data_IF_661322643485
#
_entry.id   IF_661322643485
#
_cell.length_a   1.000
_cell.length_b   1.000
_cell.length_c   1.000
_cell.angle_alpha   90.00
_cell.angle_beta   90.00
_cell.angle_gamma   90.00
#
_symmetry.space_group_name_H-M   'P 1'
#
loop_
_entity.id
_entity.type
_entity.pdbx_description
1 polymer ?
#
# COMPACT_ATOMS: atom_id res chain seq x y z
N UNK A 1 16.94 -17.16 -2.03
CA UNK A 1 16.41 -18.50 -2.99
C UNK A 1 16.09 -17.07 -4.60
N UNK A 2 16.72 -17.94 -6.17
CA UNK A 2 16.16 -17.11 -7.11
C UNK A 2 15.18 -17.66 -7.79
N UNK A 3 14.19 -16.98 -7.78
CA UNK A 3 12.72 -17.82 -8.75
C UNK A 3 13.14 -17.38 -10.33
N UNK A 4 14.36 -18.50 -10.79
CA UNK A 4 14.63 -18.97 -12.07
C UNK A 4 13.12 -19.36 -12.80
N UNK A 5 12.63 -18.09 -13.49
CA UNK A 5 11.11 -18.90 -14.64
C UNK A 5 9.94 -18.90 -13.56
N UNK A 6 10.01 -18.87 -12.17
CA UNK A 6 8.60 -18.78 -11.56
C UNK A 6 8.38 -17.50 -10.81
N UNK A 7 7.57 -17.17 -11.46
CA UNK A 7 6.57 -15.83 -11.51
C UNK A 7 5.63 -15.77 -9.57
N UNK A 8 5.96 -14.60 -8.99
CA UNK A 8 4.93 -14.67 -8.13
C UNK A 8 4.75 -13.21 -7.73
N UNK A 9 3.18 -13.10 -7.76
CA UNK A 9 2.60 -11.53 -7.33
C UNK A 9 1.88 -12.06 -5.68
N UNK A 10 2.35 -10.71 -5.08
CA UNK A 10 1.94 -11.21 -3.89
C UNK A 10 1.33 -9.92 -3.23
N UNK A 11 0.22 -9.44 -2.30
CA UNK A 11 -0.72 -8.48 -2.64
C UNK A 11 -0.90 -8.27 -0.95
N UNK A 12 -1.00 -7.00 -0.62
CA UNK A 12 -0.75 -6.57 0.99
C UNK A 12 -1.78 -5.33 1.25
N UNK A 13 -2.84 -5.50 1.91
CA UNK A 13 -3.75 -5.00 2.21
C UNK A 13 -4.11 -4.87 3.50
N UNK A 14 -4.79 -3.40 3.84
CA UNK A 14 -4.71 -3.20 5.74
C UNK A 14 -5.20 -1.82 5.82
N UNK A 15 -5.28 -1.12 6.67
CA UNK A 15 -5.75 0.15 7.72
C UNK A 15 -4.38 0.94 7.78
N UNK A 16 -4.35 2.05 7.79
CA UNK A 16 -3.58 3.29 8.13
C UNK A 16 -2.57 2.82 9.59
N UNK A 17 -1.05 2.73 8.92
CA UNK A 17 -0.24 2.52 10.39
C UNK A 17 -0.33 1.06 10.74
N UNK A 18 -1.02 0.21 9.78
CA UNK A 18 -0.71 -1.27 10.74
C UNK A 18 0.48 -1.93 10.50
N UNK A 19 1.27 -1.25 9.93
CA UNK A 19 2.85 -1.76 9.38
C UNK A 19 3.18 -2.62 7.99
N UNK A 20 1.59 -2.88 7.45
CA UNK A 20 1.40 -3.42 6.21
C UNK A 20 2.64 -3.03 5.33
N UNK A 21 3.14 -1.68 5.09
CA UNK A 21 3.96 -1.46 4.16
C UNK A 21 5.56 -1.81 4.16
N UNK A 22 5.39 -1.95 5.82
CA UNK A 22 7.13 -2.38 6.43
C UNK A 22 6.97 -4.01 6.00
N UNK A 23 6.01 -4.96 6.16
CA UNK A 23 6.09 -6.52 5.56
C UNK A 23 6.09 -6.39 4.80
N UNK A 24 5.34 -5.67 3.64
CA UNK A 24 5.09 -5.52 2.35
C UNK A 24 6.60 -5.74 1.79
N UNK A 25 7.54 -4.69 2.15
CA UNK A 25 8.80 -4.39 1.63
C UNK A 25 9.79 -5.61 2.09
N UNK A 26 9.79 -5.78 3.33
CA UNK A 26 10.63 -7.07 3.99
C UNK A 26 10.64 -8.01 2.72
N UNK A 27 8.81 -8.62 2.69
CA UNK A 27 8.88 -9.68 1.98
C UNK A 27 10.01 -9.77 0.52
N UNK A 28 9.20 -8.64 0.05
CA UNK A 28 9.68 -8.31 -1.70
C UNK A 28 11.12 -8.13 -1.41
N UNK A 29 11.80 -7.65 -0.58
CA UNK A 29 13.31 -7.73 -0.53
C UNK A 29 13.87 -9.00 0.00
N UNK A 30 13.15 -9.94 0.67
CA UNK A 30 13.74 -11.35 0.86
C UNK A 30 13.68 -12.36 -0.34
N UNK A 31 12.20 -12.02 -0.97
CA UNK A 31 12.06 -12.71 -2.30
C UNK A 31 12.56 -11.85 -3.39
N UNK A 32 13.43 -11.18 -3.74
CA UNK A 32 14.01 -9.98 -4.73
C UNK A 32 12.75 -9.48 -5.68
N UNK A 33 11.63 -9.60 -4.75
CA UNK A 33 10.27 -8.61 -5.61
C UNK A 33 10.28 -7.33 -5.96
N UNK A 34 10.18 -6.98 -7.22
CA UNK A 34 9.76 -5.57 -7.07
C UNK A 34 8.56 -4.88 -6.37
N UNK A 35 8.82 -3.90 -5.81
CA UNK A 35 7.73 -3.28 -4.97
C UNK A 35 7.42 -1.77 -5.30
N UNK A 36 5.57 -2.02 -4.90
CA UNK A 36 5.02 -0.69 -5.39
C UNK A 36 4.38 -0.53 -3.82
N UNK A 37 4.15 0.76 -3.51
CA UNK A 37 3.44 1.34 -2.67
C UNK A 37 2.32 1.87 -3.79
N UNK A 38 1.08 1.75 -3.45
CA UNK A 38 -0.17 2.10 -3.82
C UNK A 38 -0.13 3.57 -3.02
N UNK A 39 -0.02 3.15 -2.03
CA UNK A 39 -0.23 4.69 -1.31
C UNK A 39 0.71 5.94 -1.66
N UNK A 40 2.21 5.62 -1.88
CA UNK A 40 2.70 6.42 -2.68
C UNK A 40 2.44 6.73 -3.99
N UNK A 41 1.71 6.21 -4.85
CA UNK A 41 1.14 6.71 -5.91
C UNK A 41 -0.20 7.59 -6.24
N UNK A 42 -1.20 7.39 -4.63
CA UNK A 42 -1.93 8.67 -4.25
C UNK A 42 -1.46 9.60 -4.06
N UNK A 43 -0.14 9.84 -3.11
CA UNK A 43 0.42 10.70 -2.43
C UNK A 43 1.58 11.29 -3.62
N UNK A 44 1.65 10.91 -4.97
CA UNK A 44 2.28 11.80 -5.59
C UNK A 44 1.20 12.06 -7.13
N UNK A 45 0.15 11.48 -6.98
CA UNK A 45 -1.15 12.23 -7.41
C UNK A 45 -1.26 13.40 -6.68
N UNK A 46 -1.88 13.51 -5.45
CA UNK A 46 -1.76 14.77 -4.86
C UNK A 46 -0.47 15.80 -4.74
N UNK A 47 0.62 15.39 -4.70
CA UNK A 47 1.98 16.16 -5.00
C UNK A 47 1.43 17.26 -6.02
N UNK A 48 1.38 16.16 -7.50
CA UNK A 48 1.21 16.89 -8.54
C UNK A 48 0.00 18.04 -8.97
N UNK A 49 -1.01 17.76 -8.23
CA UNK A 49 -2.39 18.19 -8.05
C UNK A 49 -1.53 19.68 -7.43
N UNK A 50 -1.20 19.94 -6.13
CA UNK A 50 -0.91 21.07 -5.39
C UNK A 50 -0.16 21.29 -6.16
N UNK A 51 0.94 21.11 -6.15
CA UNK A 51 2.17 21.71 -7.17
C UNK A 51 1.87 22.61 -8.63
N UNK A 52 0.80 22.19 -9.16
CA UNK A 52 0.65 22.57 -10.51
C UNK A 52 -0.55 23.32 -10.87
N UNK A 53 -1.89 23.07 -9.84
CA UNK A 53 -2.78 23.33 -9.95
C UNK A 53 -3.57 23.16 -10.89
N UNK A 54 -4.25 21.77 -11.45
CA UNK A 54 -4.05 21.91 -13.14
C UNK A 54 -6.13 21.94 -13.13
N UNK A 55 -6.34 23.03 -14.20
CA UNK A 55 -7.68 23.28 -14.40
C UNK A 55 -8.28 22.02 -14.96
N UNK A 56 -7.78 20.84 -15.47
CA UNK A 56 -8.14 19.16 -15.85
C UNK A 56 -7.29 18.10 -14.60
N UNK A 57 -7.42 17.57 -13.68
CA UNK A 57 -6.76 17.16 -12.96
C UNK A 57 -6.44 15.43 -13.39
N UNK A 58 -7.41 14.83 -14.17
CA UNK A 58 -7.47 13.74 -14.93
C UNK A 58 -6.68 13.68 -15.95
N UNK A 59 -6.76 14.56 -16.97
CA UNK A 59 -6.31 14.47 -18.38
C UNK A 59 -4.42 14.98 -17.49
N UNK A 60 -4.52 15.78 -16.77
CA UNK A 60 -3.08 15.76 -16.30
C UNK A 60 -2.03 14.71 -15.89
N UNK A 61 -3.18 14.13 -15.11
CA UNK A 61 -2.25 12.83 -14.05
C UNK A 61 -2.41 11.62 -15.17
N UNK A 62 -3.47 11.77 -16.30
CA UNK A 62 -3.29 10.49 -17.12
C UNK A 62 -1.51 10.88 -18.02
N UNK A 63 -1.23 12.08 -18.47
CA UNK A 63 -0.38 12.65 -19.10
C UNK A 63 1.01 12.22 -18.02
N UNK A 64 1.02 12.57 -16.89
CA UNK A 64 2.22 12.49 -15.81
C UNK A 64 2.61 11.25 -15.35
N UNK A 65 1.19 10.13 -15.46
CA UNK A 65 1.74 8.73 -14.99
C UNK A 65 2.30 8.16 -16.04
N UNK A 66 1.98 8.51 -17.69
CA UNK A 66 2.15 7.94 -18.68
C UNK A 66 3.10 6.99 -18.69
N UNK A 67 4.45 8.06 -18.45
CA UNK A 67 6.14 7.77 -18.09
C UNK A 67 6.14 7.79 -16.88
N UNK A 68 5.75 7.64 -15.64
CA UNK A 68 6.32 7.67 -14.83
C UNK A 68 7.15 6.14 -14.19
N UNK A 69 8.54 6.64 -14.10
CA UNK A 69 9.39 5.59 -13.46
C UNK A 69 8.51 5.54 -11.95
N UNK A 70 8.76 4.13 -11.29
CA UNK A 70 8.26 4.38 -10.13
C UNK A 70 9.10 4.16 -9.31
N UNK A 71 10.78 4.16 -9.34
CA UNK A 71 11.41 4.52 -8.42
C UNK A 71 11.83 6.19 -8.00
N UNK A 72 10.83 6.96 -8.82
CA UNK A 72 11.16 8.64 -8.80
C UNK A 72 9.72 8.72 -7.38
N UNK A 73 8.78 7.83 -6.99
CA UNK A 73 8.28 8.08 -5.79
C UNK A 73 8.60 8.00 -4.45
N UNK A 74 9.89 7.26 -4.36
CA UNK A 74 10.79 6.96 -3.29
C UNK A 74 11.73 7.89 -3.32
N UNK A 75 12.00 9.06 -4.33
CA UNK A 75 12.71 10.16 -4.28
C UNK A 75 12.61 11.40 -3.55
N UNK A 76 11.34 11.17 -3.28
CA UNK A 76 10.21 12.86 -3.12
C UNK A 76 9.69 12.69 -1.76
N UNK A 77 9.77 13.81 -0.26
CA UNK A 77 8.94 13.32 0.47
C UNK A 77 7.57 13.61 0.35
N UNK A 78 6.97 12.59 0.08
CA UNK A 78 5.07 12.68 0.10
C UNK A 78 4.67 12.65 0.98
N UNK A 79 5.29 12.50 2.40
CA UNK A 79 4.82 11.71 3.71
C UNK A 79 3.90 13.34 4.68
N UNK A 80 4.22 14.46 4.07
CA UNK A 80 3.52 15.75 4.71
C UNK A 80 1.93 15.58 5.00
N UNK A 81 1.51 16.20 5.69
CA UNK A 81 0.19 16.63 6.21
C UNK A 81 -0.68 16.61 5.23
N UNK A 82 -0.62 17.78 4.45
CA UNK A 82 -1.08 18.25 3.72
C UNK A 82 -1.24 17.45 2.29
N UNK A 83 -0.53 16.74 1.76
CA UNK A 83 -0.12 15.59 0.73
C UNK A 83 -1.12 14.42 1.18
N UNK A 84 -0.66 14.01 2.30
CA UNK A 84 -1.60 13.12 2.80
C UNK A 84 -2.97 12.89 3.32
N UNK A 85 -3.46 14.06 3.63
CA UNK A 85 -5.05 14.84 3.60
C UNK A 85 -5.73 14.95 2.07
N UNK A 86 -4.78 15.21 1.18
CA UNK A 86 -5.08 15.44 -0.13
C UNK A 86 -5.67 13.93 -0.98
N UNK A 87 -4.69 13.07 -0.87
CA UNK A 87 -4.43 11.80 -1.07
C UNK A 87 -5.87 11.21 -0.56
N UNK A 88 -6.06 10.91 0.63
CA UNK A 88 -7.68 10.81 1.32
C UNK A 88 -8.96 10.86 0.10
N UNK A 89 -8.43 12.60 -0.02
CA UNK A 89 -9.66 13.17 -0.72
C UNK A 89 -10.12 12.78 -2.49
N UNK A 90 -8.92 12.92 -3.08
CA UNK A 90 -8.54 12.22 -4.68
C UNK A 90 -8.90 10.31 -4.91
N UNK A 91 -8.34 9.84 -3.59
CA UNK A 91 -8.88 8.44 -3.63
C UNK A 91 -10.39 8.12 -3.61
N UNK A 92 -11.45 8.71 -3.21
CA UNK A 92 -12.64 9.03 -3.64
C UNK A 92 -12.96 9.09 -5.00
N UNK A 93 -12.14 9.56 -5.89
CA UNK A 93 -12.80 10.65 -7.29
C UNK A 93 -12.26 8.50 -8.31
N UNK A 94 -13.41 8.43 -8.71
CA UNK A 94 -13.51 7.23 -9.70
C UNK A 94 -12.85 7.16 -10.81
N UNK A 95 -12.41 8.49 -11.53
CA UNK A 95 -11.53 8.37 -12.65
C UNK A 95 -10.42 8.46 -12.28
N UNK A 96 -9.30 9.40 -11.67
CA UNK A 96 -8.36 9.67 -10.63
C UNK A 96 -7.75 7.62 -10.26
N UNK A 97 -9.00 6.89 -9.66
CA UNK A 97 -8.61 5.20 -9.19
C UNK A 97 -8.79 4.64 -10.49
N UNK A 98 -9.12 4.84 -11.80
CA UNK A 98 -9.18 4.20 -12.84
C UNK A 98 -7.20 4.37 -13.22
N UNK A 99 -6.61 5.73 -13.39
CA UNK A 99 -5.46 6.05 -13.79
C UNK A 99 -4.59 5.34 -12.65
N UNK A 100 -4.68 5.64 -11.46
CA UNK A 100 -3.70 4.86 -11.00
C UNK A 100 -3.81 3.31 -10.65
N UNK A 101 -5.22 2.76 -10.89
CA UNK A 101 -5.75 1.65 -10.93
C UNK A 101 -4.82 0.59 -12.57
N UNK A 102 -4.60 1.29 -13.38
CA UNK A 102 -4.21 0.74 -14.52
C UNK A 102 -2.34 0.50 -14.51
N UNK A 103 -1.60 1.99 -13.73
CA UNK A 103 -0.57 1.65 -13.61
C UNK A 103 -0.18 0.74 -12.81
N UNK A 104 -1.28 0.40 -11.50
CA UNK A 104 -0.59 -0.75 -10.96
C UNK A 104 -0.73 -2.07 -11.39
N UNK A 105 -1.70 -1.85 -12.30
CA UNK A 105 -2.06 -3.19 -13.04
C UNK A 105 -0.85 -3.48 -14.25
N UNK A 106 -0.05 -2.46 -14.94
CA UNK A 106 0.81 -2.38 -16.04
C UNK A 106 2.05 -2.74 -15.35
N UNK A 107 2.15 -2.14 -13.88
CA UNK A 107 3.29 -2.46 -13.03
C UNK A 107 3.78 -4.66 -12.62
N UNK A 108 2.83 -4.62 -12.30
CA UNK A 108 2.30 -5.77 -12.38
C UNK A 108 2.55 -7.25 -13.27
N UNK A 109 1.89 -6.46 -14.69
CA UNK A 109 2.45 -7.16 -16.15
C UNK A 109 3.77 -7.29 -16.64
N UNK A 110 3.94 -6.04 -16.18
CA UNK A 110 5.49 -5.60 -16.91
C UNK A 110 6.81 -6.87 -15.57
N UNK A 111 6.25 -6.30 -14.18
CA UNK A 111 7.56 -6.75 -13.26
C UNK A 111 6.52 -8.05 -12.85
N UNK A 112 6.43 -9.24 -13.81
CA UNK A 112 5.66 -10.88 -13.12
C UNK A 112 6.20 -11.44 -11.64
N UNK A 113 7.54 -10.88 -11.43
CA UNK A 113 7.62 -11.17 -9.53
C UNK A 113 7.41 -9.62 -8.96
N UNK A 114 6.10 -9.41 -8.51
CA UNK A 114 6.23 -8.51 -7.62
C UNK A 114 4.72 -8.61 -6.26
N UNK A 115 5.33 -7.88 -5.25
CA UNK A 115 4.89 -7.00 -4.33
C UNK A 115 3.92 -5.95 -4.17
N UNK A 116 2.75 -5.18 -4.31
CA UNK A 116 1.72 -4.47 -4.40
C UNK A 116 1.43 -4.02 -2.85
N UNK A 117 1.36 -3.16 -2.53
CA UNK A 117 0.57 -3.11 -0.86
C UNK A 117 -0.41 -1.57 -1.08
N UNK A 118 -1.62 -1.49 -0.57
CA UNK A 118 -2.50 -1.02 -0.35
C UNK A 118 -3.04 -0.99 0.76
N UNK A 119 -5.08 -0.80 -0.42
CA UNK A 119 -6.37 -1.39 0.13
C UNK A 119 -7.30 -1.81 -0.66
N UNK A 120 -6.87 -2.26 -1.07
CA UNK A 120 -7.67 -3.01 -2.55
C UNK A 120 -7.14 -3.62 -3.46
N UNK A 121 -5.74 -4.19 -3.07
CA UNK A 121 -4.99 -4.80 -4.15
C UNK A 121 -5.15 -6.45 -4.13
N UNK A 122 -5.42 -6.99 -3.19
CA UNK A 122 -5.97 -8.52 -3.51
C UNK A 122 -7.86 -8.67 -3.52
N UNK A 123 -8.36 -7.07 -3.47
CA UNK A 123 -9.82 -7.40 -4.12
C UNK A 123 -10.27 -6.59 -5.61
N UNK A 124 -9.43 -5.76 -6.12
CA UNK A 124 -9.73 -4.88 -7.22
C UNK A 124 -8.23 -4.69 -8.11
N UNK A 125 -7.61 -4.64 -7.41
CA UNK A 125 -6.01 -4.35 -8.52
C UNK A 125 -5.59 -5.83 -9.01
N UNK A 126 -4.95 -6.83 -8.12
CA UNK A 126 -4.29 -8.14 -8.41
C UNK A 126 -5.66 -8.96 -7.47
N UNK A 127 -6.81 -9.31 -8.49
CA UNK A 127 -7.13 -10.64 -7.05
C UNK A 127 -6.91 -11.88 -7.92
N UNK A 128 -6.12 -12.25 -8.46
CA UNK A 128 -5.58 -13.33 -8.70
C UNK A 128 -4.11 -13.22 -8.49
N UNK A 129 -3.76 -12.40 -7.64
CA UNK A 129 -2.26 -12.54 -6.63
C UNK A 129 -2.46 -13.70 -6.08
N UNK A 130 -0.49 -14.31 -6.28
CA UNK A 130 -0.81 -15.63 -5.62
C UNK A 130 -0.54 -16.07 -4.51
N UNK A 131 -0.50 -14.81 -3.70
CA UNK A 131 -0.14 -14.43 -2.64
C UNK A 131 -1.05 -13.41 -2.10
N UNK A 132 -1.67 -13.37 -0.72
CA UNK A 132 -2.84 -12.48 -0.23
C UNK A 132 -2.40 -12.13 1.32
N UNK A 133 -1.72 -11.03 1.77
CA UNK A 133 -1.64 -10.78 3.10
C UNK A 133 -2.90 -9.86 3.82
N UNK A 134 -3.65 -9.62 4.65
CA UNK A 134 -4.03 -8.89 5.50
C UNK A 134 -3.54 -8.36 6.78
N UNK A 135 -2.89 -7.17 6.48
CA UNK A 135 -2.78 -6.50 7.42
C UNK A 135 -3.79 -5.99 8.54
N UNK A 136 -3.60 -6.18 10.06
CA UNK A 136 -4.30 -5.57 11.11
C UNK A 136 -3.34 -5.33 12.52
N UNK A 137 -4.07 -3.95 12.81
CA UNK A 137 -3.38 -3.94 13.89
C UNK A 137 -4.35 -3.05 15.01
N UNK A 138 -4.08 -2.79 16.34
CA UNK A 138 -4.96 -2.30 17.36
C UNK A 138 -4.93 -0.78 16.76
N UNK A 139 -6.13 0.05 17.04
CA UNK A 139 -6.09 1.68 16.92
C UNK A 139 -5.00 2.15 18.01
N UNK A 140 -5.20 1.88 19.39
CA UNK A 140 -4.41 2.26 20.32
C UNK A 140 -2.82 2.20 19.53
N UNK A 141 -2.21 0.78 19.03
CA UNK A 141 -0.52 0.70 18.66
C UNK A 141 -0.72 1.34 17.54
N UNK A 142 -1.27 1.18 16.46
CA UNK A 142 -1.33 1.99 15.12
C UNK A 142 -0.95 3.93 15.07
N UNK A 143 -2.13 4.47 16.26
CA UNK A 143 -1.86 5.83 16.74
C UNK A 143 -0.51 5.59 17.32
N UNK A 144 0.16 5.31 18.27
CA UNK A 144 1.45 5.62 19.11
C UNK A 144 2.45 5.31 17.90
N UNK A 145 2.51 4.16 17.21
CA UNK A 145 3.14 4.35 15.88
C UNK A 145 3.53 5.60 15.05
N UNK A 146 2.21 6.03 14.36
CA UNK A 146 2.10 7.03 14.09
C UNK A 146 2.29 8.44 14.56
N UNK A 147 2.24 8.70 15.88
CA UNK A 147 2.24 9.51 16.81
C UNK A 147 3.63 9.39 16.83
N UNK A 148 4.69 8.63 17.18
CA UNK A 148 6.23 8.26 17.10
C UNK A 148 7.04 8.47 15.95
N UNK A 149 6.29 8.72 14.30
CA UNK A 149 6.65 8.75 12.89
C UNK A 149 6.63 10.27 13.03
N UNK A 150 5.03 10.81 13.22
CA UNK A 150 5.27 12.22 13.25
C UNK A 150 5.70 13.50 13.90
N UNK A 151 6.20 12.77 15.38
CA UNK A 151 6.65 14.19 16.42
C UNK A 151 8.26 13.73 16.21
N UNK A 152 9.09 13.08 15.02
CA UNK A 152 10.34 13.82 14.45
C UNK A 152 10.22 14.72 13.49
N UNK A 153 9.20 14.86 13.35
CA UNK A 153 8.98 15.79 12.36
C UNK A 153 8.22 17.43 12.94
N UNK A 154 7.66 17.48 13.59
CA UNK A 154 6.36 18.37 14.50
C UNK A 154 6.41 17.60 15.76
N UNK A 155 7.27 18.22 15.97
CA UNK A 155 7.00 18.25 18.43
C UNK A 155 5.80 18.75 18.43
N UNK A 156 5.16 19.34 18.05
CA UNK A 156 3.80 19.99 18.88
C UNK A 156 2.54 18.69 18.21
N UNK A 157 2.70 17.85 17.42
CA UNK A 157 1.94 17.06 17.31
C UNK A 157 1.12 16.60 19.05
N UNK A 158 -0.09 15.68 18.76
CA UNK A 158 -0.67 15.79 20.04
C UNK A 158 -1.16 13.90 19.76
N UNK A 159 -0.77 13.22 20.34
CA UNK A 159 -1.58 11.73 20.27
C UNK A 159 -3.19 11.47 19.48
N UNK A 160 -3.74 12.72 20.70
CA UNK A 160 -5.24 12.33 20.30
C UNK A 160 -5.56 13.26 18.95
N UNK A 161 -5.04 13.54 18.57
CA UNK A 161 -5.13 14.12 16.84
C UNK A 161 -4.59 13.12 16.18
N UNK A 162 -3.81 12.26 16.34
CA UNK A 162 -3.11 11.45 15.69
C UNK A 162 -3.78 10.26 15.52
N UNK A 163 -4.73 9.33 16.84
CA UNK A 163 -5.63 8.49 16.99
C UNK A 163 -7.33 9.11 16.22
N UNK A 164 -7.75 10.71 16.61
CA UNK A 164 -8.89 10.54 15.53
C UNK A 164 -8.55 10.97 13.80
N UNK A 165 -7.14 11.24 13.58
CA UNK A 165 -7.48 11.21 12.11
C UNK A 165 -7.35 9.96 11.47
N UNK A 166 -6.51 8.53 12.24
CA UNK A 166 -6.19 7.38 11.59
C UNK A 166 -7.49 6.85 12.34
N UNK A 167 -8.62 7.18 13.00
CA UNK A 167 -10.13 6.61 12.90
C UNK A 167 -11.00 6.79 11.47
N UNK A 168 -10.87 8.12 11.42
CA UNK A 168 -11.40 8.90 10.07
C UNK A 168 -10.88 8.35 9.14
N UNK A 169 -9.18 8.04 8.66
CA UNK A 169 -9.08 7.64 7.35
C UNK A 169 -9.68 6.11 7.44
N UNK A 170 -9.47 5.30 8.45
CA UNK A 170 -10.08 4.35 8.22
C UNK A 170 -11.57 3.58 8.12
N UNK A 171 -12.13 5.03 8.79
CA UNK A 171 -13.35 5.33 8.67
C UNK A 171 -13.81 5.24 7.34
N UNK A 172 -13.23 5.85 6.15
CA UNK A 172 -13.09 6.33 5.22
C UNK A 172 -12.59 5.62 3.79
N UNK A 173 -11.71 4.47 4.62
CA UNK A 173 -10.97 3.63 3.46
C UNK A 173 -12.26 2.48 3.60
N UNK A 174 -12.84 1.98 4.66
CA UNK A 174 -13.58 0.68 5.00
C UNK A 174 -15.03 1.63 4.51
N UNK A 175 -15.71 2.56 4.38
CA UNK A 175 -17.39 3.07 3.89
C UNK A 175 -17.11 3.48 2.90
N UNK A 176 -16.16 3.38 2.08
CA UNK A 176 -15.91 3.95 0.40
C UNK A 176 -17.06 3.39 -0.24
N UNK A 177 -17.82 3.54 -1.16
CA UNK A 177 -18.31 3.32 -2.22
C UNK A 177 -17.60 2.38 -3.08
N UNK A 178 -16.44 3.49 -3.82
CA UNK A 178 -15.31 3.36 -4.87
C UNK A 178 -14.22 1.88 -3.85
N UNK A 179 -14.18 0.63 -4.50
CA UNK A 179 -13.53 -0.34 -3.59
C UNK A 179 -12.79 0.08 -2.22
N UNK A 180 -13.38 -0.41 -1.13
CA UNK A 180 -13.38 0.00 0.21
C UNK A 180 -12.51 -1.25 0.41
N UNK A 181 -11.97 -0.91 1.59
CA UNK A 181 -10.78 -1.58 2.21
C UNK A 181 -11.21 -2.96 2.97
N UNK A 182 -11.34 -4.24 1.98
CA UNK A 182 -11.82 -5.47 2.40
C UNK A 182 -10.77 -6.18 2.27
N UNK A 183 -11.05 -7.48 3.88
CA UNK A 183 -10.48 -8.13 3.41
C UNK A 183 -10.95 -9.48 2.28
N UNK A 184 -9.72 -9.87 1.65
CA UNK A 184 -10.26 -10.89 0.91
C UNK A 184 -10.58 -12.35 1.41
N UNK A 185 -11.06 -13.38 0.50
CA UNK A 185 -11.36 -14.61 1.44
C UNK A 185 -9.82 -15.22 1.69
N UNK A 186 -9.36 -15.49 0.84
CA UNK A 186 -7.92 -16.49 0.46
C UNK A 186 -7.09 -15.39 1.41
N UNK A 187 -7.01 -14.14 2.22
CA UNK A 187 -6.15 -13.46 2.52
C UNK A 187 -5.54 -13.72 3.86
N UNK A 188 -4.05 -14.18 4.53
CA UNK A 188 -3.42 -14.91 5.08
C UNK A 188 -2.83 -13.07 5.99
N UNK A 189 -4.03 -13.57 7.43
CA UNK A 189 -4.60 -12.24 7.90
C UNK A 189 -2.69 -12.01 9.34
N UNK A 190 -2.45 -10.78 8.86
CA UNK A 190 -1.24 -10.51 9.79
C UNK A 190 -1.55 -9.57 11.37
N UNK A 191 -2.19 -9.87 12.07
CA UNK A 191 -1.17 -8.68 13.33
C UNK A 191 -0.23 -8.28 13.87
N UNK A 192 -0.07 -7.31 13.14
CA UNK A 192 1.39 -6.41 13.75
C UNK A 192 1.01 -6.16 15.03
N UNK A 193 -0.40 -6.07 15.71
CA UNK A 193 -0.28 -5.70 17.39
C UNK A 193 0.55 -6.97 18.08
N UNK A 194 0.13 -7.41 17.67
CA UNK A 194 0.75 -9.24 18.01
C UNK A 194 2.49 -9.63 17.40
N UNK A 195 2.64 -9.09 16.84
CA UNK A 195 3.70 -9.57 16.19
C UNK A 195 5.14 -8.66 16.18
N UNK A 196 6.44 -9.35 16.36
CA UNK A 196 7.05 -8.25 16.22
C UNK A 196 7.45 -8.01 13.98
N UNK A 197 8.88 -7.40 14.13
CA UNK A 197 8.86 -7.77 12.50
C UNK A 197 9.91 -8.67 11.75
N UNK A 198 10.13 -9.45 12.95
CA UNK A 198 10.97 -10.69 12.39
C UNK A 198 9.78 -12.27 12.59
N UNK A 199 8.92 -12.01 13.75
CA UNK A 199 7.57 -13.15 13.69
C UNK A 199 6.82 -12.72 12.25
N UNK A 200 6.87 -11.70 12.13
CA UNK A 200 5.79 -11.36 11.37
C UNK A 200 6.33 -11.66 9.76
N UNK A 201 8.00 -11.57 10.10
CA UNK A 201 8.66 -11.98 8.30
C UNK A 201 8.37 -13.49 8.01
N UNK A 202 8.80 -14.17 9.01
CA UNK A 202 8.42 -15.96 9.78
C UNK A 202 7.32 -16.20 9.08
N UNK A 203 5.91 -15.92 9.43
CA UNK A 203 5.07 -16.33 9.13
C UNK A 203 4.39 -15.65 7.70
N UNK A 204 4.88 -14.72 7.27
CA UNK A 204 4.82 -14.45 5.84
C UNK A 204 5.07 -15.35 4.93
N UNK A 205 6.62 -15.54 5.63
CA UNK A 205 7.69 -16.66 4.38
C UNK A 205 7.21 -17.78 4.70
N UNK A 206 6.77 -18.57 5.86
CA UNK A 206 6.13 -19.53 5.36
C UNK A 206 5.15 -19.60 4.38
N UNK A 207 4.20 -18.76 4.24
CA UNK A 207 2.94 -18.90 3.83
C UNK A 207 3.22 -18.59 1.81
N UNK A 208 4.30 -18.20 1.96
CA UNK A 208 4.87 -17.68 0.39
C UNK A 208 5.60 -19.23 0.19
N UNK A 209 6.16 -19.29 1.00
CA UNK A 209 7.21 -21.11 0.61
C UNK A 209 6.08 -21.97 0.01
N UNK A 210 5.02 -22.06 1.16
CA UNK A 210 3.97 -23.11 0.90
C UNK A 210 3.02 -22.97 -0.21
N UNK A 211 2.88 -21.58 -1.02
CA UNK A 211 2.54 -21.33 -2.48
C UNK A 211 3.17 -21.54 -3.24
N UNK A 212 4.63 -21.42 -3.50
CA UNK A 212 5.89 -21.74 -4.06
C UNK A 212 5.87 -23.32 -4.22
N UNK A 213 5.91 -23.68 -3.32
CA UNK A 213 6.04 -25.08 -3.36
C UNK A 213 4.72 -25.96 -4.11
N UNK A 214 3.43 -25.58 -3.86
CA UNK A 214 2.50 -26.05 -4.71
C UNK A 214 2.30 -25.56 -6.02
N UNK A 215 3.18 -24.42 -6.60
CA UNK A 215 2.69 -24.29 -7.29
C UNK A 215 3.95 -24.29 -8.62
N UNK A 216 4.91 -24.62 -7.96
CA UNK A 216 6.07 -25.43 -8.52
C UNK A 216 6.81 -26.20 -8.71
N UNK A 217 6.42 -27.27 -7.45
CA UNK A 217 7.12 -28.68 -6.78
C UNK A 217 8.29 -28.38 -6.52
N UNK A 218 8.71 -27.12 -6.21
CA UNK A 218 10.45 -26.80 -4.95
C UNK A 218 10.25 -26.41 -3.50
#
# INVERSE_FOLDING_TARGET
MRLKNNFIQISCDGGAATGKSTGAKMIADKYKLKFLSSGLLYRYASFLIIKHFPKNKVNFLKLKFKNLKYEKLYKINLHTPEISEHSAKIAKIKDIRKILKKYQTDFAKKYKNCCIEGRDISTKILPHSDVKFFFKCNLKIASIRRYKELKKNNKKIKLKNVKKALRIRNFSDISRKNSPLLKHRDSVEIDTGKLGKQAMLLKMSKHVNKVIKLKYGV
#
